data_IF_473867202923
#
_entry.id   IF_473867202923
#
_cell.length_a   1.000
_cell.length_b   1.000
_cell.length_c   1.000
_cell.angle_alpha   90.00
_cell.angle_beta   90.00
_cell.angle_gamma   90.00
#
_symmetry.space_group_name_H-M   'P 1'
#
loop_
_entity.id
_entity.type
_entity.pdbx_description
1 polymer ?
#
# COMPACT_ATOMS: atom_id res chain seq x y z
N UNK A 1 8.01 -28.28 15.35
CA UNK A 1 8.16 -26.95 15.39
C UNK A 1 9.49 -26.93 15.73
N UNK A 2 10.72 -26.22 14.79
CA UNK A 2 12.15 -25.82 14.92
C UNK A 2 11.88 -24.68 15.61
N UNK A 3 12.73 -24.20 17.12
CA UNK A 3 12.81 -22.98 17.29
C UNK A 3 13.30 -21.93 16.79
N UNK A 4 12.82 -20.91 16.54
CA UNK A 4 13.67 -20.15 15.33
C UNK A 4 15.12 -19.47 16.44
N UNK A 5 16.43 -19.72 15.95
CA UNK A 5 17.42 -19.27 17.07
C UNK A 5 17.83 -17.70 16.14
N UNK A 6 17.92 -16.52 17.19
CA UNK A 6 18.22 -15.24 16.70
C UNK A 6 19.72 -15.75 16.92
N UNK A 7 20.42 -15.19 15.70
CA UNK A 7 22.15 -15.12 15.87
C UNK A 7 22.86 -13.66 16.48
N UNK A 8 21.86 -12.77 16.85
CA UNK A 8 22.12 -11.71 17.61
C UNK A 8 22.22 -11.49 18.74
N UNK A 9 23.68 -10.87 19.12
CA UNK A 9 24.22 -10.73 20.47
C UNK A 9 23.24 -9.75 21.44
N UNK A 10 22.71 -9.69 22.77
CA UNK A 10 21.53 -9.79 23.47
C UNK A 10 22.06 -7.99 23.31
N UNK A 11 20.73 -6.85 23.27
CA UNK A 11 21.20 -5.79 23.20
C UNK A 11 21.73 -5.63 24.87
N UNK A 12 22.33 -4.58 25.00
CA UNK A 12 22.61 -3.87 26.45
C UNK A 12 21.65 -3.69 27.52
N UNK A 13 21.46 -4.25 28.46
CA UNK A 13 20.11 -4.35 29.18
C UNK A 13 19.98 -3.13 29.66
N UNK A 14 20.65 -2.08 29.91
CA UNK A 14 20.41 -0.81 30.18
C UNK A 14 19.76 0.20 28.77
N UNK A 15 20.74 0.05 27.79
CA UNK A 15 20.08 0.35 26.25
C UNK A 15 19.03 -0.28 25.97
N UNK A 16 18.46 -1.37 26.31
CA UNK A 16 17.78 -2.32 25.87
C UNK A 16 16.23 -1.47 26.32
N UNK A 17 16.34 -1.09 27.50
CA UNK A 17 15.19 -0.35 28.27
C UNK A 17 14.14 0.33 27.88
N UNK A 18 15.44 1.55 26.92
CA UNK A 18 14.97 2.84 26.80
C UNK A 18 14.86 2.33 25.36
N UNK A 19 15.38 1.73 25.07
CA UNK A 19 14.96 1.06 23.13
C UNK A 19 13.41 0.92 23.04
N UNK A 20 13.20 -0.33 24.07
CA UNK A 20 11.94 -0.85 24.53
C UNK A 20 11.12 0.42 24.60
N UNK A 21 11.34 1.52 25.50
CA UNK A 21 10.16 2.17 25.60
C UNK A 21 9.31 2.89 24.60
N UNK A 22 10.53 3.16 23.47
CA UNK A 22 10.60 3.73 22.11
C UNK A 22 9.89 2.98 21.17
N UNK A 23 10.37 1.40 21.29
CA UNK A 23 9.54 0.66 20.42
C UNK A 23 8.74 0.20 20.78
N UNK A 24 8.09 -0.73 22.19
CA UNK A 24 6.75 -0.79 22.54
C UNK A 24 5.57 -0.64 21.72
N UNK A 25 5.55 1.27 22.08
CA UNK A 25 4.18 1.52 21.45
C UNK A 25 4.06 2.07 20.25
N UNK A 26 5.33 1.92 19.49
CA UNK A 26 5.14 1.57 17.45
C UNK A 26 5.00 0.19 17.61
N UNK A 27 5.64 -0.78 18.04
CA UNK A 27 5.25 -1.97 17.52
C UNK A 27 3.19 -2.72 18.26
N UNK A 28 2.88 -1.97 19.56
CA UNK A 28 1.83 -2.04 19.75
C UNK A 28 0.64 -1.12 18.84
N UNK A 29 0.92 -0.16 18.33
CA UNK A 29 0.43 0.47 17.56
C UNK A 29 0.23 -0.27 16.00
N UNK A 30 1.33 -0.68 15.62
CA UNK A 30 1.69 -1.61 14.53
C UNK A 30 0.63 -3.14 14.98
N UNK A 31 0.56 -3.62 15.77
CA UNK A 31 -0.03 -5.14 15.94
C UNK A 31 -1.23 -4.64 16.90
N UNK A 32 -2.38 -3.66 15.94
CA UNK A 32 -3.60 -3.81 16.39
C UNK A 32 -4.31 -4.14 15.62
N UNK A 33 -5.66 -5.09 16.14
CA UNK A 33 -5.94 -5.58 15.17
C UNK A 33 -7.31 -5.11 14.03
N UNK A 34 -7.42 -4.21 14.01
CA UNK A 34 -7.92 -3.09 12.97
C UNK A 34 -6.86 -2.91 11.89
N UNK A 35 -5.48 -2.30 11.66
CA UNK A 35 -4.75 -2.48 10.91
C UNK A 35 -3.93 -3.65 10.36
N UNK A 36 -4.17 -4.84 11.05
CA UNK A 36 -3.77 -6.12 10.67
C UNK A 36 -4.98 -6.88 9.95
N UNK A 37 -5.89 -6.16 10.22
CA UNK A 37 -7.16 -6.65 9.25
C UNK A 37 -7.24 -6.18 7.80
N UNK A 38 -7.06 -5.15 7.82
CA UNK A 38 -6.46 -4.10 6.20
C UNK A 38 -5.54 -4.92 5.82
N UNK A 39 -4.58 -5.30 6.19
CA UNK A 39 -3.23 -6.08 5.75
C UNK A 39 -3.55 -7.65 5.45
N UNK A 40 -4.63 -8.15 5.90
CA UNK A 40 -5.02 -9.47 5.61
C UNK A 40 -5.24 -9.68 4.13
N UNK A 41 -5.75 -8.66 3.44
CA UNK A 41 -6.28 -8.64 1.82
C UNK A 41 -4.78 -8.48 0.99
N UNK A 42 -3.83 -8.20 1.20
CA UNK A 42 -2.70 -7.80 0.53
C UNK A 42 -2.82 -6.67 -0.61
N UNK A 43 -3.50 -5.67 -0.19
CA UNK A 43 -4.18 -4.25 -0.04
C UNK A 43 -3.17 -3.77 -0.10
N UNK A 44 -1.86 -3.69 -0.71
CA UNK A 44 -0.75 -3.03 -0.65
C UNK A 44 -1.05 -2.57 -1.94
N UNK A 45 -1.84 -1.33 -2.06
CA UNK A 45 -2.10 -0.19 -3.05
C UNK A 45 -0.42 0.83 -2.44
N UNK A 46 0.73 0.69 -2.92
CA UNK A 46 1.55 1.34 -2.43
C UNK A 46 1.74 2.79 -2.33
N UNK A 47 1.19 2.57 -0.58
CA UNK A 47 0.46 4.26 0.00
C UNK A 47 1.96 5.39 -0.07
N UNK A 48 2.92 5.00 -0.10
CA UNK A 48 4.14 5.06 -0.16
C UNK A 48 4.22 5.72 -1.55
N UNK A 49 3.91 4.36 -2.49
CA UNK A 49 4.22 5.60 -4.06
C UNK A 49 3.01 6.58 -4.31
N UNK A 50 2.25 6.39 -3.78
CA UNK A 50 0.86 6.96 -4.07
C UNK A 50 1.04 8.60 -3.59
N UNK A 51 1.48 8.51 -2.21
CA UNK A 51 1.85 9.74 -1.80
C UNK A 51 3.36 10.65 -2.72
N UNK A 52 4.10 9.79 -2.74
CA UNK A 52 5.46 10.37 -2.97
C UNK A 52 5.00 10.70 -4.52
N UNK A 53 4.43 9.95 -5.52
CA UNK A 53 3.56 10.30 -6.86
C UNK A 53 3.10 11.64 -6.62
N UNK A 54 2.49 11.67 -5.40
CA UNK A 54 2.06 13.51 -5.85
C UNK A 54 2.93 14.32 -5.16
N UNK A 55 3.54 14.18 -4.14
CA UNK A 55 4.73 14.80 -3.52
C UNK A 55 5.38 15.52 -4.90
N UNK A 56 5.90 14.45 -5.69
CA UNK A 56 6.77 14.42 -7.05
C UNK A 56 5.99 15.38 -8.12
N UNK A 57 4.38 15.29 -8.22
CA UNK A 57 3.80 15.81 -9.11
C UNK A 57 3.77 16.99 -9.01
N UNK A 58 3.96 17.79 -7.72
CA UNK A 58 3.88 19.14 -7.50
C UNK A 58 5.27 19.94 -7.15
N UNK A 59 6.79 18.72 -7.25
CA UNK A 59 7.60 19.28 -7.03
C UNK A 59 8.38 17.94 -7.72
N UNK A 60 8.61 18.51 -9.33
CA UNK A 60 9.41 17.51 -10.27
C UNK A 60 10.71 17.32 -9.81
N UNK A 61 11.48 16.14 -9.29
CA UNK A 61 12.41 15.63 -9.27
C UNK A 61 14.03 16.20 -9.98
N UNK A 62 13.06 16.31 -11.33
CA UNK A 62 13.94 16.67 -12.37
C UNK A 62 14.43 18.21 -12.38
N UNK A 63 13.56 18.94 -11.87
CA UNK A 63 13.58 20.04 -11.19
C UNK A 63 14.23 20.84 -10.35
N UNK A 64 15.19 21.56 -10.15
CA UNK A 64 15.50 22.05 -8.30
C UNK A 64 14.32 23.31 -8.07
N UNK A 65 13.83 22.61 -6.53
CA UNK A 65 12.79 23.61 -5.72
C UNK A 65 13.25 23.84 -4.95
N UNK A 66 13.12 25.20 -4.23
CA UNK A 66 13.78 25.30 -3.06
C UNK A 66 13.03 24.90 -1.59
N UNK A 67 13.33 25.24 -0.73
CA UNK A 67 12.67 24.24 0.60
C UNK A 67 11.25 24.45 0.61
N UNK A 68 10.89 25.55 1.22
CA UNK A 68 9.71 26.20 1.36
C UNK A 68 8.68 25.58 -0.25
N UNK A 69 9.21 25.75 -1.59
CA UNK A 69 8.50 24.73 -2.29
C UNK A 69 7.77 23.43 -2.22
N UNK A 70 8.95 22.50 -1.54
CA UNK A 70 8.78 21.32 -1.30
C UNK A 70 8.15 21.17 0.30
N UNK A 71 7.93 21.86 0.95
CA UNK A 71 7.09 22.36 2.07
C UNK A 71 6.05 22.16 2.02
N UNK A 72 5.77 23.09 1.06
CA UNK A 72 4.22 23.25 0.29
C UNK A 72 3.46 22.32 -0.34
N UNK A 73 4.66 21.89 -1.70
CA UNK A 73 4.06 20.22 -2.16
C UNK A 73 3.91 19.59 -1.44
N UNK A 74 4.77 19.28 0.07
CA UNK A 74 4.29 18.31 0.77
C UNK A 74 2.78 18.59 1.89
N UNK A 75 2.88 19.71 2.26
CA UNK A 75 1.66 19.88 2.45
C UNK A 75 -0.04 19.69 1.96
N UNK A 76 0.01 20.17 0.47
CA UNK A 76 -0.80 19.91 -0.01
C UNK A 76 -0.85 17.90 -1.39
N UNK A 77 0.34 17.26 -0.48
CA UNK A 77 0.38 16.15 -0.91
C UNK A 77 -0.45 15.53 0.09
N UNK A 78 0.03 15.46 1.12
CA UNK A 78 -0.75 15.32 2.67
C UNK A 78 -2.08 15.40 2.66
N UNK A 79 -2.31 16.70 2.20
CA UNK A 79 -4.09 17.16 2.48
C UNK A 79 -4.39 16.13 1.26
N UNK A 80 -4.49 16.21 -0.19
CA UNK A 80 -5.32 15.37 -1.56
C UNK A 80 -5.04 14.02 -0.91
N UNK A 81 -4.39 13.27 -0.43
CA UNK A 81 -3.84 11.66 -0.11
C UNK A 81 -5.10 11.32 1.36
N UNK A 82 -5.45 12.12 2.16
CA UNK A 82 -6.26 12.12 3.28
C UNK A 82 -7.77 12.56 2.83
N UNK A 83 -7.80 13.49 2.28
CA UNK A 83 -9.31 14.08 2.41
C UNK A 83 -9.21 14.75 0.48
N UNK A 84 -8.56 14.46 -0.28
CA UNK A 84 -8.68 14.74 -1.82
C UNK A 84 -8.87 16.29 -1.82
N UNK A 85 -9.26 16.52 -2.81
CA UNK A 85 -9.37 17.86 -3.58
C UNK A 85 -9.81 18.64 -2.71
N UNK A 86 -11.01 18.17 -2.17
CA UNK A 86 -11.55 19.27 -1.16
C UNK A 86 -10.57 20.37 -0.24
N UNK A 87 -10.09 19.74 0.68
CA UNK A 87 -8.87 19.61 1.68
C UNK A 87 -8.11 21.21 0.85
N UNK A 88 -8.02 21.20 -0.72
CA UNK A 88 -7.40 22.35 -0.93
C UNK A 88 -8.29 23.52 -1.47
N UNK A 89 -9.84 22.91 -1.88
CA UNK A 89 -10.89 24.18 -1.82
C UNK A 89 -10.88 24.91 -0.57
N UNK A 90 -10.89 23.97 0.82
CA UNK A 90 -10.79 24.65 2.28
C UNK A 90 -9.60 25.65 2.69
N UNK A 91 -8.46 24.89 2.11
CA UNK A 91 -7.15 25.99 2.10
C UNK A 91 -7.37 27.39 1.43
N UNK A 92 -7.96 27.08 0.08
CA UNK A 92 -8.03 28.30 -0.57
C UNK A 92 -9.13 29.35 0.29
N UNK A 93 -10.08 28.64 0.68
CA UNK A 93 -10.92 29.51 1.17
C UNK A 93 -10.81 30.14 2.47
N UNK A 94 -9.82 29.32 3.38
CA UNK A 94 -8.90 29.93 4.34
C UNK A 94 -7.36 31.09 3.85
N UNK A 95 -7.58 30.99 3.03
CA UNK A 95 -6.71 32.27 2.31
C UNK A 95 -7.85 33.19 1.99
N UNK A 96 -9.06 33.27 2.14
CA UNK A 96 -10.05 34.86 1.22
C UNK A 96 -10.09 33.98 0.03
N UNK A 97 -9.81 33.27 -0.86
CA UNK A 97 -10.40 32.53 -2.12
C UNK A 97 -12.00 32.40 -2.30
N UNK A 98 -12.38 32.74 -2.91
CA UNK A 98 -13.88 32.63 -3.23
C UNK A 98 -14.02 31.10 -3.84
N UNK A 99 -14.55 30.12 -3.48
CA UNK A 99 -14.59 29.00 -4.35
C UNK A 99 -16.21 29.27 -5.09
N UNK A 100 -15.41 29.24 -6.35
CA UNK A 100 -17.13 29.12 -7.45
C UNK A 100 -17.37 27.98 -7.52
N UNK A 101 -19.01 27.32 -7.89
CA UNK A 101 -19.41 26.16 -8.42
C UNK A 101 -18.66 25.17 -9.02
N UNK A 102 -17.60 25.81 -10.04
CA UNK A 102 -17.30 24.94 -11.26
C UNK A 102 -15.62 24.55 -10.44
N UNK A 103 -15.20 25.02 -9.74
CA UNK A 103 -14.12 24.42 -8.98
C UNK A 103 -14.23 23.49 -7.76
N UNK A 104 -15.92 23.45 -7.25
CA UNK A 104 -16.32 22.64 -6.66
C UNK A 104 -16.17 21.34 -7.44
N UNK A 105 -16.87 21.38 -8.37
CA UNK A 105 -17.46 20.36 -9.07
C UNK A 105 -16.09 20.02 -10.00
N UNK A 106 -15.26 20.58 -10.35
CA UNK A 106 -13.63 20.02 -10.18
C UNK A 106 -12.96 19.44 -9.61
N UNK A 107 -13.11 19.29 -8.27
CA UNK A 107 -12.34 18.93 -6.99
C UNK A 107 -13.30 17.23 -7.10
N UNK A 108 -14.78 17.45 -6.64
CA UNK A 108 -15.49 15.92 -7.05
C UNK A 108 -15.58 15.30 -7.76
N UNK A 109 -15.54 15.96 -9.22
CA UNK A 109 -15.44 15.15 -10.84
C UNK A 109 -13.93 14.56 -10.25
N UNK A 110 -12.34 15.40 -9.89
CA UNK A 110 -11.10 14.88 -9.84
C UNK A 110 -11.16 13.52 -8.85
N UNK A 111 -11.49 14.14 -7.59
CA UNK A 111 -11.78 12.46 -6.57
C UNK A 111 -12.27 11.40 -7.09
N UNK A 112 -13.67 11.87 -7.80
CA UNK A 112 -14.19 10.37 -8.31
C UNK A 112 -13.03 9.60 -9.06
N UNK A 113 -12.66 10.18 -10.39
CA UNK A 113 -11.65 9.73 -10.72
C UNK A 113 -10.32 8.79 -10.51
N UNK A 114 -10.30 9.60 -9.54
CA UNK A 114 -8.93 9.10 -8.54
C UNK A 114 -9.68 7.85 -7.74
N UNK A 115 -10.38 7.67 -7.54
CA UNK A 115 -10.97 6.53 -6.22
C UNK A 115 -11.54 5.22 -7.47
N UNK A 116 -12.18 5.97 -8.69
CA UNK A 116 -12.41 4.92 -10.08
C UNK A 116 -11.24 3.61 -10.81
N UNK A 117 -9.92 4.88 -10.35
CA UNK A 117 -8.16 4.59 -11.19
C UNK A 117 -7.77 3.51 -9.63
N UNK A 118 -8.21 3.69 -8.50
CA UNK A 118 -7.68 3.05 -7.60
C UNK A 118 -7.97 2.01 -7.14
N UNK A 119 -9.54 2.10 -7.54
CA UNK A 119 -10.06 0.27 -7.33
C UNK A 119 -10.41 -0.55 -8.44
N UNK A 120 -9.88 0.11 -10.40
CA UNK A 120 -9.81 -0.47 -11.19
C UNK A 120 -8.22 -1.29 -10.86
N UNK A 121 -7.31 -0.45 -10.19
CA UNK A 121 -5.55 -1.25 -9.90
C UNK A 121 -5.97 -2.08 -8.71
N UNK A 122 -6.59 -1.98 -8.20
CA UNK A 122 -7.01 -2.93 -6.88
C UNK A 122 -7.49 -4.15 -7.33
N UNK A 123 -8.45 -3.56 -8.15
CA UNK A 123 -9.12 -5.38 -9.24
C UNK A 123 -8.30 -5.98 -9.92
N UNK A 124 -7.63 -4.99 -10.99
CA UNK A 124 -6.42 -5.88 -11.79
C UNK A 124 -5.27 -6.47 -10.60
N UNK A 125 -4.52 -5.89 -9.56
CA UNK A 125 -3.80 -6.87 -8.73
C UNK A 125 -4.16 -7.64 -8.34
N UNK A 126 -5.48 -7.72 -7.65
CA UNK A 126 -6.06 -9.00 -7.82
C UNK A 126 -6.13 -10.02 -8.09
N UNK A 127 -6.47 -9.94 -9.61
CA UNK A 127 -6.51 -10.53 -10.46
C UNK A 127 -5.72 -11.45 -11.16
N UNK A 128 -4.12 -10.46 -11.23
CA UNK A 128 -3.31 -11.14 -11.24
C UNK A 128 -2.91 -12.09 -10.34
N UNK A 129 -2.65 -11.42 -8.89
CA UNK A 129 -2.54 -12.22 -7.77
C UNK A 129 -3.18 -13.68 -7.81
N UNK A 130 -4.46 -13.88 -8.25
CA UNK A 130 -5.42 -14.96 -8.59
C UNK A 130 -4.55 -15.93 -9.36
N UNK A 131 -4.89 -15.40 -10.96
CA UNK A 131 -3.83 -16.09 -11.70
C UNK A 131 -2.66 -16.44 -11.49
N UNK A 132 -1.67 -16.23 -10.56
CA UNK A 132 -0.28 -16.47 -10.45
C UNK A 132 -0.70 -17.39 -9.63
N UNK A 133 -1.65 -17.27 -8.53
CA UNK A 133 -1.54 -18.64 -7.48
C UNK A 133 -2.02 -20.32 -8.45
N UNK A 134 -2.99 -19.77 -9.27
CA UNK A 134 -3.54 -20.95 -9.88
C UNK A 134 -2.48 -21.46 -11.37
N UNK A 135 -1.61 -20.75 -11.80
CA UNK A 135 -0.29 -21.34 -12.51
C UNK A 135 0.92 -22.15 -11.86
N UNK A 136 0.81 -21.76 -10.41
CA UNK A 136 1.56 -22.02 -9.91
C UNK A 136 1.58 -23.09 -9.34
N UNK A 137 -0.36 -23.43 -8.69
CA UNK A 137 -0.52 -24.89 -8.27
C UNK A 137 -0.92 -26.24 -9.45
N UNK A 138 -1.11 -24.50 -10.82
CA UNK A 138 -0.84 -25.88 -11.83
C UNK A 138 0.39 -26.42 -12.16
N UNK A 139 1.42 -25.89 -12.00
CA UNK A 139 2.48 -26.25 -11.96
C UNK A 139 3.20 -27.30 -11.52
N UNK A 140 2.87 -27.22 -9.67
CA UNK A 140 2.75 -28.26 -8.54
C UNK A 140 2.40 -29.80 -9.28
N UNK A 141 1.28 -29.62 -9.65
CA UNK A 141 0.53 -30.43 -9.92
C UNK A 141 0.83 -31.70 -11.24
N UNK A 142 1.30 -30.95 -12.11
CA UNK A 142 2.00 -30.92 -13.63
C UNK A 142 3.64 -31.61 -12.95
N UNK A 143 4.20 -31.30 -12.06
CA UNK A 143 5.47 -31.93 -11.42
C UNK A 143 5.18 -33.23 -10.87
N UNK A 144 4.18 -33.23 -9.85
CA UNK A 144 3.46 -34.67 -9.38
C UNK A 144 3.27 -35.39 -10.24
N UNK A 145 2.51 -34.78 -11.22
CA UNK A 145 2.20 -35.67 -12.35
C UNK A 145 3.34 -36.54 -13.63
N UNK A 146 4.56 -36.04 -13.66
CA UNK A 146 5.22 -36.02 -13.61
C UNK A 146 6.88 -37.09 -12.93
N UNK A 147 6.48 -37.17 -11.93
CA UNK A 147 7.57 -37.61 -10.73
C UNK A 147 6.27 -39.14 -10.62
N UNK A 148 5.23 -39.26 -10.47
CA UNK A 148 4.61 -40.26 -10.54
C UNK A 148 4.20 -40.79 -11.99
N UNK A 149 4.21 -40.46 -12.76
CA UNK A 149 4.49 -41.23 -13.95
C UNK A 149 2.94 -41.58 -14.34
N UNK A 150 2.68 -42.37 -15.23
CA UNK A 150 1.22 -42.61 -15.92
C UNK A 150 0.74 -43.24 -14.69
N UNK A 151 -0.16 -42.86 -13.77
CA UNK A 151 -0.95 -43.57 -13.22
C UNK A 151 -1.52 -44.46 -13.41
N UNK A 152 -2.34 -45.74 -13.02
CA UNK A 152 -2.78 -46.93 -13.80
C UNK A 152 -4.51 -46.02 -14.59
N UNK A 153 -4.50 -46.15 -15.54
CA UNK A 153 -5.98 -46.01 -16.21
C UNK A 153 -6.82 -46.23 -15.66
N UNK A 154 -8.26 -45.85 -15.43
CA UNK A 154 -9.29 -46.66 -14.89
C UNK A 154 -9.60 -47.47 -15.96
N UNK A 155 -9.24 -48.92 -14.95
CA UNK A 155 -9.34 -50.37 -15.37
C UNK A 155 -10.30 -51.08 -15.91
N UNK A 156 -9.67 -50.95 -17.25
CA UNK A 156 -10.64 -52.04 -18.17
C UNK A 156 -10.13 -53.90 -17.71
N UNK A 157 -10.94 -53.81 -16.33
CA UNK A 157 -11.12 -55.49 -16.31
C UNK A 157 -11.90 -56.01 -16.91
N UNK A 158 -11.28 -57.12 -17.72
CA UNK A 158 -11.96 -58.44 -18.71
C UNK A 158 -13.30 -59.09 -17.88
#
# INVERSE_FOLDING_TARGET
>A
MTKFKHDYLPLDPYRSLQIQEVLEPIYSDLSRPELLNRCKGSNTQNNNESYNGLLWHFAPKHLHSGLKTIELANFFAVAIFNEGFQAILKAFETMGVIIGPSAKDYAEKRDMRRMMVAEKRHHEALKEARTARRTAAAAQQQFFEQEEGELYGPGIAE
#
